data_IF_772372646106
#
_entry.id   IF_772372646106
#
_cell.length_a   1.000
_cell.length_b   1.000
_cell.length_c   1.000
_cell.angle_alpha   90.00
_cell.angle_beta   90.00
_cell.angle_gamma   90.00
#
_symmetry.space_group_name_H-M   'P 1'
#
loop_
_entity.id
_entity.type
_entity.pdbx_description
1 polymer ?
#
# COMPACT_ATOMS: atom_id res chain seq x y z
N UNK A 1 -6.61 -17.61 17.91
CA UNK A 1 -6.91 -16.96 19.34
C UNK A 1 -7.30 -17.67 20.65
N UNK A 2 -7.07 -18.15 21.92
CA UNK A 2 -7.29 -19.12 22.62
C UNK A 2 -7.42 -17.87 24.47
N UNK A 3 -8.66 -17.62 24.51
CA UNK A 3 -8.91 -16.73 25.73
C UNK A 3 -9.02 -17.96 26.75
N UNK A 4 -7.65 -18.06 27.27
CA UNK A 4 -7.41 -18.56 28.47
C UNK A 4 -8.36 -18.31 29.58
N UNK A 5 -9.78 -18.55 29.61
CA UNK A 5 -10.48 -17.87 30.77
C UNK A 5 -9.73 -18.90 31.74
N UNK A 6 -9.25 -18.26 33.13
CA UNK A 6 -8.84 -19.34 34.07
C UNK A 6 -9.81 -19.10 34.62
N UNK A 7 -10.73 -19.88 34.59
CA UNK A 7 -11.67 -20.58 35.69
C UNK A 7 -10.98 -20.72 37.16
N UNK A 8 -10.76 -19.72 38.04
CA UNK A 8 -10.16 -20.01 39.38
C UNK A 8 -11.23 -20.76 39.70
N UNK A 9 -11.42 -22.56 39.71
CA UNK A 9 -12.29 -23.17 41.17
C UNK A 9 -11.32 -23.04 42.01
N UNK A 10 -11.83 -22.20 43.00
CA UNK A 10 -12.17 -21.66 44.18
C UNK A 10 -12.72 -22.93 45.13
N UNK A 11 -11.58 -24.07 45.20
CA UNK A 11 -12.30 -25.44 45.67
C UNK A 11 -12.74 -24.71 47.40
N UNK A 12 -13.52 -24.28 47.57
CA UNK A 12 -14.02 -24.12 49.06
C UNK A 12 -14.56 -25.20 49.41
N UNK A 13 -13.25 -25.99 49.95
CA UNK A 13 -14.06 -27.14 51.12
C UNK A 13 -14.77 -26.29 52.37
N UNK A 14 -16.48 -26.55 52.17
CA UNK A 14 -16.97 -26.01 53.04
C UNK A 14 -17.16 -27.02 54.04
N UNK A 15 -16.62 -26.63 55.07
CA UNK A 15 -17.12 -27.70 56.53
C UNK A 15 -18.63 -26.91 56.05
N UNK A 16 -19.67 -28.09 56.65
CA UNK A 16 -21.05 -28.09 56.44
C UNK A 16 -21.73 -27.36 57.60
N UNK A 17 -21.48 -26.37 57.93
CA UNK A 17 -22.25 -25.80 59.26
C UNK A 17 -23.06 -24.17 58.36
N UNK A 18 -24.13 -24.89 58.32
CA UNK A 18 -25.75 -24.26 58.28
C UNK A 18 -24.97 -22.60 58.61
N UNK A 19 -24.59 -21.64 57.18
CA UNK A 19 -24.59 -20.82 56.78
C UNK A 19 -25.91 -19.77 56.84
N UNK A 20 -26.30 -18.59 57.63
CA UNK A 20 -28.00 -18.75 57.80
C UNK A 20 -28.21 -17.88 56.05
N UNK A 21 -29.23 -18.08 56.07
CA UNK A 21 -30.33 -17.69 54.93
C UNK A 21 -29.75 -16.36 54.24
N UNK A 22 -29.05 -15.44 55.14
CA UNK A 22 -28.84 -13.99 55.39
C UNK A 22 -27.31 -14.00 54.31
N UNK A 23 -26.88 -15.05 54.80
CA UNK A 23 -24.98 -14.85 54.35
C UNK A 23 -25.04 -15.63 52.90
N UNK A 24 -26.01 -15.94 52.52
CA UNK A 24 -25.97 -16.80 51.63
C UNK A 24 -27.25 -15.38 50.43
N UNK A 25 -27.69 -14.90 50.84
CA UNK A 25 -28.63 -13.84 49.87
C UNK A 25 -26.85 -12.51 49.76
N UNK A 26 -26.29 -12.35 50.95
CA UNK A 26 -25.22 -11.71 50.68
C UNK A 26 -24.19 -11.47 49.65
N UNK A 27 -24.17 -12.75 49.75
CA UNK A 27 -23.10 -13.46 49.01
C UNK A 27 -23.81 -13.39 47.53
N UNK A 28 -24.76 -13.91 46.63
CA UNK A 28 -25.47 -13.42 45.74
C UNK A 28 -25.67 -12.26 45.27
N UNK A 29 -25.91 -11.49 46.27
CA UNK A 29 -26.16 -10.45 45.64
C UNK A 29 -24.55 -9.28 45.29
N UNK A 30 -23.17 -9.60 45.86
CA UNK A 30 -21.79 -9.41 45.91
C UNK A 30 -21.60 -10.29 44.81
N UNK A 31 -21.98 -11.51 44.08
CA UNK A 31 -21.70 -11.84 42.94
C UNK A 31 -22.84 -11.41 41.68
N UNK A 32 -23.56 -11.22 41.84
CA UNK A 32 -24.22 -10.59 41.10
C UNK A 32 -23.41 -9.61 40.73
N UNK A 33 -23.29 -8.53 41.45
CA UNK A 33 -22.92 -7.04 41.18
C UNK A 33 -21.39 -7.43 40.70
N UNK A 34 -20.34 -7.95 40.99
CA UNK A 34 -19.12 -8.52 40.58
C UNK A 34 -19.36 -9.59 39.07
N UNK A 35 -20.79 -9.77 38.71
CA UNK A 35 -21.33 -9.95 37.69
C UNK A 35 -21.31 -9.07 36.19
N UNK A 36 -22.10 -8.02 36.92
CA UNK A 36 -22.52 -6.57 36.32
C UNK A 36 -21.42 -5.77 35.93
N UNK A 37 -20.26 -5.69 37.23
CA UNK A 37 -19.15 -5.45 36.51
C UNK A 37 -17.97 -5.77 35.63
N UNK A 38 -18.20 -6.87 35.54
CA UNK A 38 -17.34 -8.08 34.73
C UNK A 38 -17.88 -7.55 33.25
N UNK A 39 -19.28 -7.89 33.05
CA UNK A 39 -19.89 -7.61 31.66
C UNK A 39 -19.87 -5.96 31.33
N UNK A 40 -19.87 -5.30 31.85
CA UNK A 40 -19.51 -3.72 31.59
C UNK A 40 -17.95 -3.75 31.34
N UNK A 41 -16.72 -4.02 31.79
CA UNK A 41 -15.43 -4.28 31.74
C UNK A 41 -15.49 -4.96 30.04
N UNK A 42 -16.28 -6.11 29.67
CA UNK A 42 -16.55 -7.22 28.81
C UNK A 42 -17.03 -5.99 27.68
N UNK A 43 -17.81 -5.29 27.80
CA UNK A 43 -18.13 -4.54 26.94
C UNK A 43 -17.17 -2.94 26.60
N UNK A 44 -16.64 -2.95 27.26
CA UNK A 44 -16.16 -1.67 26.92
C UNK A 44 -14.34 -2.30 26.43
N UNK A 45 -14.01 -3.93 26.53
CA UNK A 45 -12.90 -4.72 25.81
C UNK A 45 -13.86 -4.92 24.28
N UNK A 46 -14.55 -4.98 24.21
CA UNK A 46 -15.53 -4.96 23.03
C UNK A 46 -15.78 -3.92 22.05
N UNK A 47 -15.87 -2.76 22.70
CA UNK A 47 -15.76 -1.69 21.81
C UNK A 47 -15.12 -0.58 22.66
N UNK A 48 -13.64 -1.17 22.33
CA UNK A 48 -12.93 0.23 22.69
C UNK A 48 -13.47 1.68 22.22
N UNK A 49 -13.83 2.57 23.63
CA UNK A 49 -13.81 3.94 23.23
C UNK A 49 -12.89 4.54 21.89
N UNK A 50 -13.87 5.18 20.83
CA UNK A 50 -12.76 5.68 20.08
C UNK A 50 -12.15 6.74 20.68
N UNK A 51 -10.96 6.75 19.89
CA UNK A 51 -9.73 8.11 20.16
C UNK A 51 -9.89 9.01 19.53
N UNK A 52 -10.05 9.94 20.17
CA UNK A 52 -10.63 11.05 20.27
C UNK A 52 -9.20 12.10 19.53
N UNK A 53 -9.09 12.62 18.58
CA UNK A 53 -7.72 13.53 18.34
C UNK A 53 -7.83 14.58 18.10
N UNK A 54 -8.30 15.39 19.78
CA UNK A 54 -8.69 16.49 20.27
C UNK A 54 -7.32 17.20 20.62
N UNK A 55 -6.45 16.74 21.05
CA UNK A 55 -4.73 17.39 21.32
C UNK A 55 -4.02 17.34 20.72
N UNK A 56 -2.93 17.62 20.63
CA UNK A 56 -1.72 17.24 19.83
C UNK A 56 -0.91 15.92 20.06
N UNK A 57 -0.72 15.79 21.21
CA UNK A 57 -0.19 14.49 21.15
C UNK A 57 -0.32 13.58 20.88
N UNK A 58 -1.59 13.20 20.81
CA UNK A 58 -2.99 12.28 20.39
C UNK A 58 -2.74 12.16 18.72
N UNK A 59 -2.92 13.50 18.61
CA UNK A 59 -2.98 13.67 16.61
C UNK A 59 -1.45 13.14 16.54
N UNK A 60 -0.53 13.39 16.73
CA UNK A 60 0.75 13.20 16.22
C UNK A 60 1.13 11.48 16.64
N UNK A 61 0.87 11.02 17.81
CA UNK A 61 0.43 9.83 18.18
C UNK A 61 0.38 8.66 17.17
N UNK A 62 -0.87 9.24 16.75
CA UNK A 62 -2.07 8.52 15.35
C UNK A 62 -1.51 8.86 14.33
N UNK A 63 -1.02 10.07 13.90
CA UNK A 63 -0.18 10.19 12.70
C UNK A 63 1.18 9.20 12.28
N UNK A 64 1.95 8.84 13.56
CA UNK A 64 2.99 8.16 13.51
C UNK A 64 2.77 6.89 12.84
N UNK A 65 1.57 6.23 14.01
CA UNK A 65 1.09 4.66 13.54
C UNK A 65 0.42 5.11 11.74
N UNK A 66 0.21 6.17 11.39
CA UNK A 66 -0.53 6.14 10.16
C UNK A 66 0.53 5.61 8.92
N UNK A 67 1.86 6.57 9.16
CA UNK A 67 2.66 6.70 8.56
C UNK A 67 3.62 5.29 8.85
N UNK A 68 3.73 4.75 9.54
CA UNK A 68 4.25 3.44 9.96
C UNK A 68 3.57 2.54 9.28
N UNK A 69 2.13 2.10 9.23
CA UNK A 69 1.35 1.37 8.65
C UNK A 69 1.41 1.59 7.31
N UNK A 70 1.29 3.08 6.58
CA UNK A 70 1.71 3.47 5.30
C UNK A 70 2.60 2.32 4.51
N UNK A 71 3.75 2.93 5.25
CA UNK A 71 5.30 2.27 5.09
C UNK A 71 5.39 0.52 4.69
N UNK A 72 4.54 0.09 5.56
CA UNK A 72 4.77 -1.13 5.91
C UNK A 72 3.42 -2.31 4.90
N UNK A 73 2.26 -1.46 4.61
CA UNK A 73 1.77 -1.43 3.42
C UNK A 73 2.49 -1.19 2.27
N UNK A 74 3.11 -0.23 2.00
CA UNK A 74 3.78 -0.09 0.70
C UNK A 74 5.09 -1.10 0.32
N UNK A 75 5.38 -1.66 1.28
CA UNK A 75 6.12 -3.16 1.35
C UNK A 75 5.69 -3.96 1.02
N UNK A 76 4.17 -4.82 0.81
CA UNK A 76 3.74 -5.93 1.07
C UNK A 76 2.99 -6.69 2.34
N UNK A 77 3.87 -5.43 3.48
CA UNK A 77 3.23 -6.27 5.61
C UNK A 77 1.61 -5.78 5.47
N UNK A 78 0.74 -5.88 4.18
CA UNK A 78 -0.67 -5.87 4.24
C UNK A 78 -1.21 -6.72 5.13
N UNK A 79 -1.10 -7.97 5.19
CA UNK A 79 -1.61 -9.26 6.04
C UNK A 79 -1.24 -9.16 7.19
N UNK A 80 -0.07 -8.33 7.96
CA UNK A 80 0.34 -8.49 9.31
C UNK A 80 -0.29 -8.04 10.23
N UNK A 81 -0.41 -8.68 11.86
CA UNK A 81 -1.38 -8.89 12.95
C UNK A 81 -1.11 -7.48 13.29
N UNK A 82 -2.40 -6.92 13.40
CA UNK A 82 -2.22 -5.20 13.94
C UNK A 82 -2.13 -5.49 15.18
N UNK A 83 -3.17 -6.58 15.81
CA UNK A 83 -2.81 -6.68 17.36
C UNK A 83 -1.84 -6.96 18.03
N UNK A 84 -1.27 -8.03 17.17
CA UNK A 84 0.33 -8.52 17.80
C UNK A 84 1.64 -7.17 17.55
N UNK A 85 1.06 -6.71 16.40
CA UNK A 85 2.23 -5.43 16.33
C UNK A 85 1.91 -4.24 17.42
N UNK A 86 0.74 -3.95 17.73
CA UNK A 86 0.48 -2.62 19.02
C UNK A 86 1.05 -3.14 20.38
N UNK A 87 0.51 -4.65 20.03
CA UNK A 87 1.47 -5.67 21.74
C UNK A 87 2.70 -5.17 21.89
N UNK A 88 3.55 -5.36 20.72
CA UNK A 88 4.75 -5.33 20.74
C UNK A 88 5.26 -3.59 20.71
N UNK A 89 4.64 -3.07 20.35
CA UNK A 89 4.88 -1.15 20.58
C UNK A 89 4.36 -1.14 21.73
N UNK A 90 3.22 -1.63 22.95
CA UNK A 90 2.85 -1.06 23.68
C UNK A 90 3.87 -1.60 24.83
N UNK A 91 4.70 -2.71 24.57
CA UNK A 91 5.61 -3.53 25.39
C UNK A 91 6.84 -2.51 25.51
N UNK A 92 7.11 -2.55 24.48
CA UNK A 92 8.50 -1.20 24.34
C UNK A 92 8.47 0.05 24.58
N UNK A 93 7.12 0.67 24.56
CA UNK A 93 6.96 2.07 24.67
C UNK A 93 6.57 1.61 26.93
N UNK A 94 6.17 0.96 26.81
CA UNK A 94 6.41 1.13 28.51
C UNK A 94 7.63 0.17 29.05
N UNK A 95 8.67 -0.02 28.47
CA UNK A 95 9.61 -0.29 29.46
C UNK A 95 9.71 -2.20 29.52
N UNK A 96 8.79 -2.86 29.18
CA UNK A 96 8.65 -4.23 29.38
C UNK A 96 9.54 -5.13 28.24
N UNK A 97 10.62 -5.76 28.42
CA UNK A 97 11.51 -6.43 27.65
C UNK A 97 10.20 -7.03 26.02
N UNK A 98 11.36 -7.56 25.27
CA UNK A 98 10.48 -8.21 24.10
C UNK A 98 10.09 -9.58 24.75
N UNK A 99 8.94 -10.12 24.19
CA UNK A 99 9.05 -11.16 24.39
C UNK A 99 9.73 -12.35 23.60
N UNK A 100 9.82 -12.00 22.34
CA UNK A 100 10.86 -12.75 21.32
C UNK A 100 12.35 -11.94 21.74
N UNK A 101 13.30 -12.74 21.73
CA UNK A 101 14.51 -12.37 21.15
C UNK A 101 14.78 -11.61 20.03
N UNK A 102 15.99 -10.38 20.53
CA UNK A 102 16.15 -9.56 18.91
C UNK A 102 16.41 -10.17 17.94
N UNK A 103 17.87 -10.74 18.43
CA UNK A 103 18.14 -11.40 16.74
C UNK A 103 17.18 -12.17 16.15
N UNK A 104 15.86 -12.93 16.64
CA UNK A 104 14.97 -13.52 16.22
C UNK A 104 14.00 -12.53 15.41
N UNK A 105 13.56 -11.55 16.16
CA UNK A 105 12.80 -10.74 15.62
C UNK A 105 13.09 -9.95 14.15
N UNK A 106 14.16 -9.78 14.09
CA UNK A 106 15.03 -9.17 13.10
C UNK A 106 14.90 -10.24 12.12
N UNK A 107 15.38 -11.38 12.01
CA UNK A 107 15.07 -12.24 10.76
C UNK A 107 14.04 -12.48 10.33
N UNK A 108 13.26 -12.62 11.88
CA UNK A 108 11.86 -13.43 11.49
C UNK A 108 11.31 -12.18 10.68
N UNK A 109 11.49 -10.84 10.88
CA UNK A 109 10.52 -9.44 10.44
C UNK A 109 11.83 -9.48 8.47
N UNK A 110 12.76 -9.70 8.32
CA UNK A 110 13.41 -9.73 7.34
C UNK A 110 13.01 -10.65 6.77
N UNK A 111 12.52 -11.83 6.70
CA UNK A 111 12.31 -12.91 5.88
C UNK A 111 10.97 -12.57 5.42
N UNK A 112 10.02 -12.29 6.31
CA UNK A 112 8.79 -12.04 6.00
C UNK A 112 8.46 -10.49 5.18
N UNK A 113 9.14 -9.59 5.14
CA UNK A 113 9.24 -8.58 4.38
C UNK A 113 9.87 -9.04 3.26
N UNK A 114 10.64 -9.87 2.53
CA UNK A 114 11.29 -10.01 1.71
C UNK A 114 9.74 -10.66 0.71
N UNK A 115 9.45 -11.71 1.65
CA UNK A 115 8.60 -12.78 0.80
C UNK A 115 7.20 -11.94 0.96
N UNK A 116 7.22 -10.76 1.18
CA UNK A 116 5.99 -10.17 1.26
C UNK A 116 6.20 -8.98 -0.04
N UNK A 117 7.02 -8.64 -0.13
CA UNK A 117 7.70 -7.59 -1.58
C UNK A 117 7.83 -8.65 -2.63
N UNK A 118 8.34 -9.91 -2.99
CA UNK A 118 8.16 -10.71 -3.64
C UNK A 118 6.95 -10.75 -4.11
N UNK A 119 5.74 -11.16 -3.58
CA UNK A 119 4.66 -11.77 -3.65
C UNK A 119 4.14 -10.82 -4.30
N UNK A 120 4.09 -8.95 -3.59
CA UNK A 120 3.38 -8.30 -4.69
C UNK A 120 4.29 -8.03 -5.86
N UNK A 121 5.08 -8.17 -6.11
CA UNK A 121 5.89 -7.76 -7.16
C UNK A 121 5.64 -8.81 -7.97
N UNK A 122 4.96 -10.07 -8.43
CA UNK A 122 4.79 -10.78 -9.21
C UNK A 122 3.39 -10.93 -9.47
N UNK A 123 2.29 -10.15 -7.88
CA UNK A 123 0.79 -9.64 -8.80
C UNK A 123 1.45 -8.50 -8.96
N UNK A 124 1.83 -7.49 -9.41
CA UNK A 124 1.73 -6.37 -10.23
C UNK A 124 1.94 -6.70 -11.41
N UNK A 125 3.33 -7.80 -11.45
CA UNK A 125 3.63 -8.31 -13.52
C UNK A 125 2.33 -8.83 -13.50
N UNK A 126 1.92 -9.63 -12.88
CA UNK A 126 0.41 -10.53 -13.58
C UNK A 126 -0.90 -9.48 -13.93
N UNK A 127 -0.53 -8.36 -13.06
CA UNK A 127 -1.38 -7.06 -13.44
C UNK A 127 -1.46 -7.17 -14.41
N UNK A 128 -0.15 -6.08 -14.63
CA UNK A 128 0.66 -5.58 -15.57
C UNK A 128 0.43 -6.56 -17.12
N UNK A 129 0.70 -7.41 -17.21
CA UNK A 129 0.39 -8.63 -18.36
C UNK A 129 -0.85 -8.53 -18.75
N UNK A 130 -2.07 -8.72 -18.09
CA UNK A 130 -3.48 -8.74 -17.79
C UNK A 130 -3.76 -7.48 -18.63
N UNK A 131 -3.48 -6.51 -18.29
CA UNK A 131 -4.02 -5.00 -18.31
C UNK A 131 -3.65 -4.95 -19.89
N UNK A 132 -2.26 -5.13 -20.31
CA UNK A 132 -1.51 -5.06 -21.56
C UNK A 132 -2.67 -6.12 -22.65
N UNK A 133 -2.62 -7.19 -22.39
CA UNK A 133 -3.30 -8.29 -23.20
C UNK A 133 -5.31 -7.89 -23.29
N UNK A 134 -5.22 -7.17 -22.62
CA UNK A 134 -6.76 -6.48 -22.47
C UNK A 134 -7.12 -5.07 -23.66
N UNK A 135 -5.93 -4.70 -22.86
CA UNK A 135 -5.88 -2.76 -23.64
C UNK A 135 -5.62 -3.11 -25.51
N UNK A 136 -4.48 -4.12 -26.04
CA UNK A 136 -4.16 -4.24 -27.18
C UNK A 136 -5.94 -4.82 -28.28
N UNK A 137 -6.84 -5.16 -27.20
CA UNK A 137 -8.36 -4.83 -27.69
C UNK A 137 -8.86 -3.98 -27.81
N UNK A 138 -8.56 -3.31 -27.38
CA UNK A 138 -9.37 -1.91 -27.25
C UNK A 138 -9.28 -0.88 -28.42
N UNK A 139 -10.15 -0.32 -29.10
CA UNK A 139 -10.28 -0.01 -30.71
C UNK A 139 -9.39 1.47 -30.63
N UNK A 140 -8.61 1.18 -31.49
CA UNK A 140 -7.61 2.34 -32.34
C UNK A 140 -6.42 1.87 -31.38
N UNK A 141 -6.07 0.99 -30.23
CA UNK A 141 -4.88 0.55 -29.71
C UNK A 141 -3.90 -0.42 -30.80
N UNK A 142 -3.15 0.57 -31.35
CA UNK A 142 -1.85 -0.34 -31.91
C UNK A 142 -0.47 -1.06 -31.03
N UNK A 143 0.06 -2.28 -31.20
CA UNK A 143 1.03 -2.89 -30.70
C UNK A 143 2.19 -3.09 -31.48
N UNK A 144 3.27 -2.17 -31.60
CA UNK A 144 5.00 -2.55 -31.87
C UNK A 144 5.50 -3.90 -31.32
N UNK A 145 6.70 -4.51 -32.04
CA UNK A 145 7.24 -5.34 -31.29
C UNK A 145 8.05 -5.48 -30.60
N UNK A 146 8.31 -4.09 -29.96
CA UNK A 146 8.60 -3.85 -28.36
C UNK A 146 7.83 -4.40 -27.48
N UNK A 147 6.52 -4.67 -27.72
CA UNK A 147 5.24 -4.77 -27.18
C UNK A 147 4.22 -3.30 -26.64
N UNK A 148 5.26 -1.73 -26.77
CA UNK A 148 4.67 -0.73 -26.83
C UNK A 148 3.56 -0.76 -27.69
N UNK A 149 2.23 0.08 -26.70
CA UNK A 149 1.45 -0.21 -27.03
C UNK A 149 0.73 1.50 -27.49
N UNK A 150 0.15 1.80 -28.08
CA UNK A 150 -0.65 3.36 -28.46
C UNK A 150 -1.64 3.29 -29.07
N UNK A 151 -2.21 4.82 -28.93
CA UNK A 151 -3.21 5.11 -29.60
C UNK A 151 -3.09 6.50 -29.92
N UNK A 152 -3.19 6.98 -31.07
CA UNK A 152 -3.56 8.49 -31.45
C UNK A 152 -4.52 8.73 -31.00
N UNK A 153 -4.62 9.97 -30.59
CA UNK A 153 -5.84 10.97 -29.22
C UNK A 153 -5.54 12.01 -30.55
N UNK A 154 -5.13 12.87 -31.48
CA UNK A 154 -5.02 13.82 -32.62
C UNK A 154 -3.50 13.31 -33.12
N UNK A 155 -3.26 13.81 -34.01
CA UNK A 155 -2.74 13.80 -35.71
C UNK A 155 -1.84 15.20 -35.83
N UNK A 156 -0.76 15.32 -35.95
CA UNK A 156 0.25 16.21 -36.00
C UNK A 156 0.29 16.31 -37.90
N UNK A 157 1.36 17.33 -38.45
CA UNK A 157 1.61 17.38 -39.42
C UNK A 157 3.16 17.76 -39.58
N UNK A 158 3.76 17.92 -38.34
CA UNK A 158 4.97 18.55 -38.51
C UNK A 158 6.06 16.94 -38.71
N UNK A 159 6.95 17.66 -38.34
CA UNK A 159 8.96 16.50 -38.56
C UNK A 159 8.65 15.26 -37.52
N UNK A 160 8.90 14.44 -37.80
CA UNK A 160 9.03 13.21 -37.03
C UNK A 160 10.49 13.49 -35.99
N UNK A 161 10.92 12.94 -34.87
CA UNK A 161 12.29 13.39 -34.26
C UNK A 161 13.39 11.70 -34.29
N UNK A 162 14.37 12.22 -34.34
CA UNK A 162 15.39 11.10 -34.77
C UNK A 162 16.00 11.13 -32.88
N UNK A 163 16.74 10.27 -32.41
CA UNK A 163 17.12 9.54 -31.60
C UNK A 163 18.14 10.74 -30.56
N UNK A 164 18.44 11.50 -31.52
CA UNK A 164 19.57 12.75 -31.29
C UNK A 164 19.07 14.22 -31.23
N UNK A 165 17.57 14.45 -31.22
CA UNK A 165 16.82 15.35 -31.22
C UNK A 165 16.27 15.93 -29.83
N UNK A 166 16.10 16.96 -29.63
CA UNK A 166 14.99 17.15 -28.36
C UNK A 166 13.88 17.85 -28.81
N UNK A 167 13.28 17.12 -27.87
CA UNK A 167 11.28 17.29 -27.96
C UNK A 167 10.81 18.30 -26.94
N UNK A 168 9.82 19.21 -27.28
CA UNK A 168 9.15 19.71 -26.44
C UNK A 168 7.86 19.06 -26.28
N UNK A 169 7.23 18.61 -24.73
CA UNK A 169 6.21 17.83 -24.55
C UNK A 169 5.48 18.27 -23.68
N UNK A 170 3.81 18.00 -23.17
CA UNK A 170 3.13 18.14 -22.40
C UNK A 170 2.85 16.84 -21.95
N UNK A 171 3.24 16.02 -21.07
CA UNK A 171 2.36 14.77 -20.33
C UNK A 171 2.08 14.65 -19.11
N UNK A 172 0.89 13.44 -19.28
CA UNK A 172 0.42 12.80 -18.01
C UNK A 172 1.10 11.56 -17.61
N UNK A 173 2.20 10.96 -16.30
CA UNK A 173 2.04 9.57 -16.49
C UNK A 173 1.26 9.24 -15.13
N UNK A 174 0.44 8.29 -15.35
CA UNK A 174 -0.06 7.12 -14.41
C UNK A 174 -0.01 5.78 -14.29
N UNK A 175 -0.48 5.14 -13.59
CA UNK A 175 -0.54 3.70 -13.39
C UNK A 175 -1.75 3.24 -13.89
N UNK A 176 -1.52 1.67 -14.12
CA UNK A 176 -3.21 1.17 -14.62
C UNK A 176 -3.96 1.41 -13.95
N UNK A 177 -4.14 1.58 -12.53
CA UNK A 177 -5.43 2.16 -11.45
C UNK A 177 -5.62 3.73 -11.53
N UNK A 178 -4.72 3.94 -12.75
CA UNK A 178 -5.48 5.62 -12.58
C UNK A 178 -4.38 6.76 -11.69
N UNK A 179 -4.09 6.06 -10.79
CA UNK A 179 -3.00 7.20 -9.82
C UNK A 179 -2.36 7.80 -10.94
N UNK A 180 -1.92 9.40 -11.16
CA UNK A 180 -0.92 9.65 -11.61
C UNK A 180 0.43 9.81 -10.66
N UNK A 181 1.54 9.68 -11.51
CA UNK A 181 2.86 9.59 -10.85
C UNK A 181 3.62 10.97 -10.88
N UNK A 182 3.15 11.49 -12.49
CA UNK A 182 4.17 12.55 -12.92
C UNK A 182 3.33 13.17 -13.95
N UNK A 183 3.59 14.95 -13.65
CA UNK A 183 2.43 15.41 -14.70
C UNK A 183 3.29 16.91 -15.36
N UNK A 184 3.49 17.25 -16.49
CA UNK A 184 3.92 18.95 -16.92
C UNK A 184 2.87 19.61 -17.05
N UNK A 185 1.53 18.84 -16.60
CA UNK A 185 0.14 19.70 -16.69
C UNK A 185 0.16 21.15 -15.61
N UNK A 186 -0.18 22.22 -16.33
CA UNK A 186 0.01 22.96 -15.11
C UNK A 186 1.10 23.86 -15.07
N UNK A 187 1.82 23.23 -15.56
CA UNK A 187 3.36 23.77 -15.15
C UNK A 187 3.95 24.43 -16.62
N UNK A 188 5.38 24.40 -17.27
CA UNK A 188 5.94 24.59 -18.55
C UNK A 188 5.73 23.42 -19.33
N UNK A 189 5.98 23.31 -20.14
CA UNK A 189 6.49 22.53 -21.37
C UNK A 189 7.54 21.55 -20.75
N UNK A 190 7.95 20.31 -20.85
CA UNK A 190 9.21 19.77 -20.65
C UNK A 190 9.87 19.44 -21.69
N UNK A 191 11.30 19.70 -21.43
CA UNK A 191 12.14 19.43 -22.70
C UNK A 191 12.98 18.24 -22.54
N UNK A 192 13.12 17.24 -23.39
CA UNK A 192 14.09 16.11 -23.06
C UNK A 192 14.55 15.62 -24.73
N UNK A 193 15.94 15.08 -24.32
CA UNK A 193 16.76 14.54 -25.57
C UNK A 193 16.14 13.01 -25.91
N UNK A 194 15.65 12.54 -27.50
CA UNK A 194 14.73 11.62 -27.54
C UNK A 194 15.62 10.58 -27.06
N UNK A 195 16.81 10.59 -27.19
CA UNK A 195 17.47 9.60 -26.96
C UNK A 195 17.74 8.88 -25.15
N UNK A 196 17.46 10.11 -24.50
CA UNK A 196 17.99 10.13 -22.80
C UNK A 196 16.46 9.51 -22.26
N UNK A 197 15.70 9.50 -22.64
CA UNK A 197 14.33 9.04 -22.01
C UNK A 197 13.83 7.29 -21.88
N UNK A 198 13.46 6.43 -21.26
CA UNK A 198 13.01 5.29 -21.30
C UNK A 198 12.43 4.98 -22.50
N UNK A 199 13.27 3.60 -22.72
CA UNK A 199 13.28 3.11 -24.32
C UNK A 199 11.54 2.88 -24.70
N UNK A 200 10.53 3.05 -23.93
CA UNK A 200 9.10 2.75 -24.66
C UNK A 200 9.09 4.59 -25.03
N UNK A 201 9.64 5.75 -24.31
CA UNK A 201 9.36 6.85 -25.10
C UNK A 201 10.03 7.34 -25.72
N UNK A 202 11.00 6.71 -25.88
CA UNK A 202 12.17 6.88 -27.09
C UNK A 202 11.73 6.30 -28.66
N UNK A 203 10.93 5.13 -28.58
CA UNK A 203 10.27 4.44 -29.80
C UNK A 203 9.00 5.19 -30.00
N UNK A 204 8.10 5.36 -28.68
CA UNK A 204 6.99 6.11 -29.47
C UNK A 204 7.48 7.34 -29.67
N UNK A 205 8.20 8.27 -28.83
CA UNK A 205 8.42 9.88 -30.10
C UNK A 205 9.23 9.62 -31.28
N UNK A 206 9.22 8.50 -31.18
CA UNK A 206 10.45 8.80 -32.74
C UNK A 206 8.83 8.24 -33.70
N UNK A 207 8.23 7.91 -33.51
CA UNK A 207 6.61 7.33 -34.63
C UNK A 207 5.67 8.54 -34.36
N UNK A 208 6.40 9.50 -33.64
CA UNK A 208 5.33 10.28 -33.39
C UNK A 208 5.76 11.49 -34.06
N UNK A 209 4.50 12.47 -35.09
CA UNK A 209 4.89 13.87 -35.51
C UNK A 209 4.40 14.99 -34.49
N UNK A 210 5.57 15.70 -34.91
CA UNK A 210 5.48 16.88 -34.14
C UNK A 210 3.68 17.65 -34.34
N UNK A 211 2.89 18.11 -33.37
CA UNK A 211 1.04 18.35 -33.17
C UNK A 211 0.21 17.34 -32.80
N UNK A 212 0.87 15.92 -32.71
CA UNK A 212 0.34 14.64 -32.32
C UNK A 212 -0.03 14.72 -30.82
N UNK A 213 -0.98 13.93 -30.33
CA UNK A 213 -1.29 13.41 -29.14
C UNK A 213 -1.12 12.30 -28.88
N UNK A 214 -0.92 11.19 -28.10
CA UNK A 214 -1.17 9.76 -28.07
C UNK A 214 -1.22 9.44 -26.91
N UNK A 215 -2.01 8.67 -26.37
CA UNK A 215 -1.69 7.71 -25.14
C UNK A 215 -0.72 6.67 -25.66
N UNK A 216 0.23 6.43 -25.08
CA UNK A 216 0.82 5.06 -24.88
C UNK A 216 1.18 4.61 -23.77
N UNK A 217 1.19 3.17 -23.55
CA UNK A 217 1.23 2.34 -22.63
C UNK A 217 2.72 1.47 -22.28
N UNK A 218 3.30 1.45 -21.59
CA UNK A 218 4.54 0.69 -21.51
C UNK A 218 4.42 -0.32 -20.77
N UNK A 219 4.58 -1.12 -21.12
CA UNK A 219 5.32 -2.82 -20.49
C UNK A 219 6.56 -2.25 -19.61
N UNK A 220 6.97 -3.05 -18.22
CA UNK A 220 7.54 -2.17 -17.82
C UNK A 220 9.33 -2.55 -18.21
N UNK A 221 9.20 -3.94 -19.25
CA UNK A 221 10.96 -4.00 -19.98
C UNK A 221 11.18 -3.02 -20.34
N UNK A 222 10.59 -1.83 -20.94
CA UNK A 222 10.64 -0.84 -21.83
C UNK A 222 10.48 0.59 -21.01
N UNK A 223 9.95 0.68 -19.45
CA UNK A 223 10.11 1.61 -18.80
C UNK A 223 10.74 1.38 -17.97
N UNK A 224 10.87 0.97 -16.50
CA UNK A 224 11.67 0.94 -15.52
C UNK A 224 12.07 -0.47 -15.02
N UNK A 225 11.50 -1.83 -16.03
CA UNK A 225 12.18 -2.81 -15.33
C UNK A 225 11.35 -3.57 -13.85
N UNK A 226 11.76 -4.74 -13.67
CA UNK A 226 11.96 -5.23 -12.50
C UNK A 226 12.30 -5.07 -11.24
N UNK A 227 12.60 -3.63 -11.07
CA UNK A 227 12.96 -3.60 -10.37
C UNK A 227 12.00 -1.92 -9.92
N UNK A 228 11.55 -1.39 -10.89
CA UNK A 228 11.01 0.05 -10.49
C UNK A 228 11.83 1.20 -10.41
N UNK A 229 11.70 2.56 -10.38
CA UNK A 229 12.52 3.69 -10.08
C UNK A 229 12.04 4.17 -8.79
N UNK A 230 13.11 4.33 -7.61
CA UNK A 230 12.86 4.70 -6.15
C UNK A 230 11.31 4.20 -5.41
N UNK A 231 11.10 5.16 -5.02
CA UNK A 231 9.89 5.13 -4.53
C UNK A 231 8.55 4.90 -4.85
N UNK A 232 8.81 5.81 -6.16
CA UNK A 232 7.65 6.45 -6.75
C UNK A 232 7.23 5.49 -8.08
N UNK A 233 8.11 4.51 -8.61
CA UNK A 233 7.75 3.44 -9.73
C UNK A 233 8.21 2.22 -8.70
N UNK A 234 7.06 1.32 -9.24
CA UNK A 234 7.26 0.18 -8.04
C UNK A 234 7.39 -1.00 -9.11
N UNK A 235 8.16 -1.91 -9.33
CA UNK A 235 8.54 -3.08 -9.94
C UNK A 235 7.62 -3.62 -10.84
N UNK A 236 8.21 -3.75 -11.89
CA UNK A 236 6.75 -4.49 -13.17
C UNK A 236 5.54 -3.62 -13.75
N UNK A 237 6.09 -2.90 -13.01
CA UNK A 237 4.81 -1.29 -13.40
C UNK A 237 4.69 -0.99 -14.95
N UNK A 238 3.32 -1.25 -15.43
CA UNK A 238 3.23 -0.77 -16.62
C UNK A 238 2.83 0.86 -16.20
N UNK A 239 3.14 1.10 -17.64
CA UNK A 239 2.93 2.95 -16.96
C UNK A 239 2.34 3.51 -18.51
N UNK A 240 1.43 4.18 -18.21
CA UNK A 240 0.11 5.03 -19.05
C UNK A 240 0.94 6.49 -19.31
N UNK A 241 1.08 7.30 -20.73
CA UNK A 241 1.54 8.37 -20.62
C UNK A 241 0.67 8.98 -21.79
N UNK A 242 -0.36 10.26 -21.45
CA UNK A 242 -1.24 10.86 -22.19
C UNK A 242 0.36 11.83 -22.70
N UNK A 243 1.15 12.00 -24.01
CA UNK A 243 1.84 12.66 -24.65
C UNK A 243 1.40 13.72 -25.48
N UNK A 244 1.52 14.56 -25.64
CA UNK A 244 1.58 15.89 -26.52
C UNK A 244 2.79 16.49 -27.19
N UNK A 245 3.23 15.92 -28.40
CA UNK A 245 4.65 16.52 -28.91
C UNK A 245 4.06 17.88 -29.79
N UNK A 246 4.57 18.78 -28.86
CA UNK A 246 4.47 20.01 -29.28
C UNK A 246 5.49 20.52 -30.00
N UNK A 247 7.07 20.39 -29.92
CA UNK A 247 7.74 20.68 -30.81
C UNK A 247 9.20 19.81 -31.02
N UNK A 248 9.97 19.52 -31.86
CA UNK A 248 10.66 18.97 -32.36
C UNK A 248 11.93 19.93 -32.88
N UNK A 249 12.98 20.61 -31.74
CA UNK A 249 14.18 21.11 -31.64
C UNK A 249 15.66 20.71 -32.52
#
# INVERSE_FOLDING_TARGET
MRVIVYCLAFLISVPALSQSKKELLGQVDQLKKETEQMKAEIQLLKNPKEIELNDTLTRVSYGLGTLVAGNLKSQGGDSLDVAAMTAGLKDVMTGKESRIPEMEVMVLVQIYMQAAMEKKALRMKAESIKFLEENKKVEGVQTTKSGLQYKVISSGKGKSPVATDKVTVHYTGKFVDGKVFDSSVGRDPATFEVGGVIPGWTEALQLMHEGDKWMIYLPYDIAYGERGSGNDIPPYATLIFEVELIKVN
#
